data_IF_601404430964
#
_entry.id   IF_601404430964
#
_cell.length_a   1.000
_cell.length_b   1.000
_cell.length_c   1.000
_cell.angle_alpha   90.00
_cell.angle_beta   90.00
_cell.angle_gamma   90.00
#
_symmetry.space_group_name_H-M   'P 1'
#
loop_
_entity.id
_entity.type
_entity.pdbx_description
1 polymer ?
#
# COMPACT_ATOMS: atom_id res chain seq x y z
N UNK A 1 -31.31 38.10 9.81
CA UNK A 1 -30.94 36.78 10.37
C UNK A 1 -31.35 35.93 8.98
N UNK A 2 -31.09 36.67 7.89
CA UNK A 2 -31.73 35.58 6.70
C UNK A 2 -30.65 35.34 5.72
N UNK A 3 -30.08 36.39 5.61
CA UNK A 3 -28.66 36.82 5.31
C UNK A 3 -27.47 35.34 4.82
N UNK A 4 -27.32 35.14 6.46
CA UNK A 4 -26.50 33.98 6.82
C UNK A 4 -26.42 32.53 7.11
N UNK A 5 -28.05 32.37 7.00
CA UNK A 5 -28.61 31.07 6.21
C UNK A 5 -27.89 31.02 4.49
N UNK A 6 -28.56 31.87 3.94
CA UNK A 6 -28.06 31.76 1.90
C UNK A 6 -26.85 31.43 2.19
N UNK A 7 -25.35 32.08 2.71
CA UNK A 7 -24.39 31.96 2.47
C UNK A 7 -23.86 30.96 3.67
N UNK A 8 -24.15 30.01 3.67
CA UNK A 8 -23.59 28.64 4.52
C UNK A 8 -24.33 27.89 3.67
N UNK A 9 -25.54 27.81 2.80
CA UNK A 9 -25.83 27.17 2.10
C UNK A 9 -24.96 27.04 0.62
N UNK A 10 -25.48 28.09 -0.09
CA UNK A 10 -24.39 28.26 -1.07
C UNK A 10 -23.04 27.40 -1.22
N UNK A 11 -22.51 27.85 -0.01
CA UNK A 11 -21.37 27.25 0.36
C UNK A 11 -21.09 25.25 0.27
N UNK A 12 -21.75 25.27 1.21
CA UNK A 12 -21.83 23.74 1.67
C UNK A 12 -22.42 22.63 -0.08
N UNK A 13 -22.97 23.67 -0.86
CA UNK A 13 -23.26 22.99 -2.08
C UNK A 13 -22.31 23.11 -3.02
N UNK A 14 -21.50 24.17 -2.90
CA UNK A 14 -19.59 24.42 -3.99
C UNK A 14 -19.25 23.74 -3.01
N UNK A 15 -18.53 22.82 -1.63
CA UNK A 15 -18.42 21.96 -1.37
C UNK A 15 -18.41 20.76 -2.05
N UNK A 16 -20.12 20.05 -2.00
CA UNK A 16 -19.80 19.12 -2.55
C UNK A 16 -20.03 19.15 -3.73
N UNK A 17 -19.98 20.06 -4.99
CA UNK A 17 -19.80 19.83 -6.21
C UNK A 17 -18.14 19.79 -6.35
N UNK A 18 -17.08 20.43 -5.55
CA UNK A 18 -15.91 20.11 -5.77
C UNK A 18 -15.83 18.84 -5.60
N UNK A 19 -16.25 18.44 -4.11
CA UNK A 19 -16.03 16.77 -4.08
C UNK A 19 -16.75 15.76 -5.26
N UNK A 20 -17.96 16.14 -5.82
CA UNK A 20 -18.40 15.55 -6.89
C UNK A 20 -17.37 15.20 -8.13
N UNK A 21 -17.16 16.79 -8.36
CA UNK A 21 -16.03 16.86 -9.69
C UNK A 21 -14.43 16.43 -9.93
N UNK A 22 -14.04 16.60 -8.14
CA UNK A 22 -13.04 15.49 -8.16
C UNK A 22 -12.94 14.27 -8.65
N UNK A 23 -14.31 13.42 -7.45
CA UNK A 23 -14.43 11.97 -7.57
C UNK A 23 -14.62 11.85 -9.04
N UNK A 24 -15.21 12.26 -10.02
CA UNK A 24 -15.28 11.99 -11.21
C UNK A 24 -14.21 12.11 -12.52
N UNK A 25 -12.99 13.02 -11.88
CA UNK A 25 -11.52 12.70 -12.23
C UNK A 25 -10.68 13.87 -12.26
N UNK A 26 -9.58 14.15 -12.73
CA UNK A 26 -8.79 15.16 -12.87
C UNK A 26 -9.05 16.03 -12.96
N UNK A 27 -9.08 17.36 -12.25
CA UNK A 27 -9.84 18.46 -12.74
C UNK A 27 -8.74 19.28 -14.05
N UNK A 28 -9.34 20.05 -14.58
CA UNK A 28 -8.60 20.97 -15.70
C UNK A 28 -8.00 21.88 -14.79
N UNK A 29 -6.66 22.51 -15.80
CA UNK A 29 -6.05 23.05 -14.99
C UNK A 29 -6.71 24.77 -14.66
N UNK A 30 -7.44 25.52 -15.27
CA UNK A 30 -8.24 26.04 -14.85
C UNK A 30 -9.15 26.01 -14.36
N UNK A 31 -10.01 24.63 -13.64
CA UNK A 31 -10.86 24.63 -12.47
C UNK A 31 -9.98 24.04 -11.77
N UNK A 32 -8.64 23.64 -11.30
CA UNK A 32 -7.58 23.35 -10.73
C UNK A 32 -7.55 24.71 -9.51
N UNK A 33 -7.28 25.83 -10.64
CA UNK A 33 -6.65 26.81 -10.19
C UNK A 33 -7.59 27.62 -9.71
N UNK A 34 -9.41 27.25 -9.65
CA UNK A 34 -10.31 28.11 -9.06
C UNK A 34 -10.78 26.99 -7.87
N UNK A 35 -10.66 25.55 -7.86
CA UNK A 35 -10.57 24.90 -6.95
C UNK A 35 -9.69 25.50 -5.53
N UNK A 36 -8.16 26.05 -5.25
CA UNK A 36 -7.17 26.24 -4.99
C UNK A 36 -7.78 27.64 -4.63
N UNK A 37 -7.76 28.36 -5.01
CA UNK A 37 -8.57 29.91 -4.29
C UNK A 37 -9.46 29.88 -3.58
N UNK A 38 -10.53 28.85 -3.81
CA UNK A 38 -11.49 28.74 -3.07
C UNK A 38 -11.39 28.31 -2.33
N UNK A 39 -10.23 26.81 -1.89
CA UNK A 39 -9.78 26.83 -0.48
C UNK A 39 -9.09 27.20 -0.13
N UNK A 40 -8.87 28.64 -0.20
CA UNK A 40 -7.93 29.26 0.55
C UNK A 40 -8.63 29.88 1.45
N UNK A 41 -9.41 29.94 1.24
CA UNK A 41 -10.86 30.44 2.40
C UNK A 41 -11.36 29.55 3.53
N UNK A 42 -10.65 29.98 4.89
CA UNK A 42 -10.82 29.25 5.77
C UNK A 42 -12.09 28.33 6.22
N UNK A 43 -13.57 29.09 5.63
CA UNK A 43 -14.68 28.42 5.69
C UNK A 43 -15.25 27.43 5.09
N UNK A 44 -14.77 27.96 3.50
CA UNK A 44 -14.41 26.97 2.42
C UNK A 44 -13.88 25.68 2.61
N UNK A 45 -12.33 25.99 3.24
CA UNK A 45 -12.04 24.51 3.64
C UNK A 45 -12.68 23.64 4.67
N UNK A 46 -13.15 24.30 5.72
CA UNK A 46 -14.34 23.35 6.77
C UNK A 46 -15.00 22.56 5.84
N UNK A 47 -15.55 23.82 5.11
CA UNK A 47 -16.78 23.13 4.64
C UNK A 47 -16.85 21.95 3.60
N UNK A 48 -15.02 21.95 2.77
CA UNK A 48 -14.86 20.90 1.73
C UNK A 48 -14.56 19.62 2.65
N UNK A 49 -13.45 20.05 4.26
CA UNK A 49 -13.90 18.65 4.89
C UNK A 49 -14.84 18.00 5.15
N UNK A 50 -15.62 19.04 5.74
CA UNK A 50 -17.15 18.21 6.44
C UNK A 50 -17.74 17.33 5.17
N UNK A 51 -17.74 17.97 3.86
CA UNK A 51 -18.49 17.35 2.51
C UNK A 51 -17.39 15.92 2.65
N UNK A 52 -16.24 15.68 2.63
CA UNK A 52 -15.65 14.55 2.07
C UNK A 52 -15.70 13.89 4.04
N UNK A 53 -15.91 14.26 4.70
CA UNK A 53 -16.05 13.03 5.41
C UNK A 53 -17.48 12.46 5.37
N UNK A 54 -18.63 13.10 5.12
CA UNK A 54 -20.17 12.97 4.63
C UNK A 54 -19.87 11.85 3.31
N UNK A 55 -19.13 12.08 2.46
CA UNK A 55 -18.53 10.94 1.23
C UNK A 55 -17.96 9.87 1.35
N UNK A 56 -17.27 10.06 2.62
CA UNK A 56 -16.04 8.73 2.82
C UNK A 56 -16.93 7.83 3.99
N UNK A 57 -18.33 8.70 4.45
CA UNK A 57 -19.44 8.18 5.74
C UNK A 57 -20.18 7.19 4.70
N UNK A 58 -20.60 7.63 3.59
CA UNK A 58 -21.28 7.08 2.45
C UNK A 58 -21.10 6.21 2.03
N UNK A 59 -19.85 5.72 1.36
CA UNK A 59 -18.58 4.81 1.17
C UNK A 59 -18.63 3.66 1.83
N UNK A 60 -18.35 3.87 3.14
CA UNK A 60 -18.62 2.98 4.02
C UNK A 60 -19.65 2.48 4.32
N UNK A 61 -20.91 2.88 4.24
CA UNK A 61 -22.03 2.63 4.86
C UNK A 61 -22.67 1.90 3.68
N UNK A 62 -22.19 1.90 2.30
CA UNK A 62 -22.37 1.45 1.26
C UNK A 62 -22.14 -0.32 1.29
N UNK A 63 -21.18 -0.85 2.17
CA UNK A 63 -21.59 -2.35 1.89
C UNK A 63 -21.92 -3.05 3.50
N UNK A 64 -23.30 -2.08 4.01
CA UNK A 64 -23.94 -2.60 5.41
C UNK A 64 -25.09 -3.38 4.97
N UNK A 65 -24.94 -4.40 5.42
CA UNK A 65 -26.31 -5.61 5.08
C UNK A 65 -27.38 -5.25 5.32
N UNK A 66 -28.31 -3.90 5.98
CA UNK A 66 -29.50 -3.43 6.52
C UNK A 66 -29.73 -2.42 5.31
N UNK A 67 -29.02 -2.14 4.69
CA UNK A 67 -29.01 -1.35 3.26
C UNK A 67 -29.29 -2.13 2.04
N UNK A 68 -28.76 -3.12 1.97
CA UNK A 68 -29.18 -4.27 0.99
C UNK A 68 -30.58 -5.04 1.36
N UNK A 69 -31.38 -4.85 2.35
CA UNK A 69 -32.46 -5.47 2.82
C UNK A 69 -33.81 -4.11 2.36
N UNK A 70 -32.92 -2.67 2.53
CA UNK A 70 -34.02 -1.77 2.20
C UNK A 70 -34.34 -1.74 0.93
N UNK A 71 -32.87 -1.94 -0.08
CA UNK A 71 -32.99 -1.83 -1.89
C UNK A 71 -33.81 -3.36 -2.11
N UNK A 72 -33.49 -4.42 -1.41
CA UNK A 72 -34.49 -5.53 -1.59
C UNK A 72 -36.03 -5.24 -1.30
N UNK A 73 -36.24 -4.57 -0.15
CA UNK A 73 -37.55 -4.65 0.25
C UNK A 73 -38.59 -3.10 -0.94
N UNK A 74 -37.87 -2.23 -1.47
CA UNK A 74 -38.48 -1.64 -2.29
C UNK A 74 -38.48 -2.39 -3.37
N UNK A 75 -37.53 -2.93 -4.03
CA UNK A 75 -37.81 -3.97 -5.12
C UNK A 75 -39.20 -5.30 -5.28
N UNK A 76 -39.47 -5.38 -3.71
CA UNK A 76 -40.19 -6.12 -3.60
C UNK A 76 -41.70 -5.96 -3.83
N UNK A 77 -41.69 -4.53 -3.46
CA UNK A 77 -43.13 -3.70 -3.54
C UNK A 77 -43.07 -3.21 -4.67
N UNK A 78 -42.12 -3.16 -5.57
CA UNK A 78 -42.29 -2.86 -6.94
C UNK A 78 -43.02 -4.12 -7.92
N UNK A 79 -42.29 -4.79 -7.42
CA UNK A 79 -42.82 -6.72 -8.03
C UNK A 79 -44.26 -7.44 -7.26
N UNK A 80 -44.16 -6.69 -6.45
CA UNK A 80 -46.11 -7.16 -5.81
C UNK A 80 -47.08 -6.13 -6.96
N UNK A 81 -46.55 -5.26 -7.24
CA UNK A 81 -47.61 -3.93 -8.01
C UNK A 81 -47.45 -4.53 -9.70
N UNK A 82 -46.09 -5.25 -9.68
CA UNK A 82 -46.24 -5.75 -10.74
C UNK A 82 -46.73 -7.08 -10.95
N UNK A 83 -47.13 -8.04 -10.51
CA UNK A 83 -47.71 -9.10 -10.23
C UNK A 83 -49.05 -9.42 -10.82
N UNK A 84 -50.28 -8.44 -10.31
CA UNK A 84 -51.14 -8.33 -10.97
C UNK A 84 -51.72 -8.70 -12.14
N UNK A 85 -50.64 -8.39 -13.23
CA UNK A 85 -51.01 -7.89 -14.58
C UNK A 85 -49.80 -8.76 -15.53
N UNK A 86 -49.41 -10.49 -14.85
CA UNK A 86 -48.87 -11.44 -16.29
C UNK A 86 -49.18 -12.38 -15.44
N UNK A 87 -50.56 -12.92 -15.22
CA UNK A 87 -51.15 -14.25 -14.65
C UNK A 87 -51.56 -14.78 -15.72
N UNK A 88 -52.01 -14.05 -16.78
CA UNK A 88 -52.45 -14.78 -17.83
C UNK A 88 -51.62 -15.05 -19.45
N UNK A 89 -50.43 -15.71 -18.96
CA UNK A 89 -50.32 -16.59 -20.71
C UNK A 89 -48.95 -17.13 -20.02
N UNK A 90 -49.73 -18.81 -20.06
CA UNK A 90 -48.60 -19.90 -19.87
C UNK A 90 -47.56 -19.78 -20.90
N UNK A 91 -46.39 -19.39 -20.46
CA UNK A 91 -44.91 -19.05 -20.55
C UNK A 91 -44.56 -20.55 -21.32
N UNK A 92 -44.31 -21.03 -22.40
CA UNK A 92 -43.50 -22.59 -22.66
C UNK A 92 -42.48 -22.47 -21.98
N UNK A 93 -41.89 -23.89 -21.50
CA UNK A 93 -40.87 -24.40 -20.39
C UNK A 93 -39.38 -23.53 -20.92
N UNK A 94 -39.05 -23.18 -22.09
CA UNK A 94 -38.40 -22.50 -23.25
C UNK A 94 -38.26 -20.88 -22.18
N UNK A 95 -38.95 -20.72 -21.88
CA UNK A 95 -38.95 -19.37 -21.73
C UNK A 95 -38.15 -18.84 -20.05
N UNK A 96 -38.35 -19.91 -19.41
CA UNK A 96 -37.69 -20.07 -18.15
C UNK A 96 -36.05 -20.72 -18.28
N UNK A 97 -35.91 -21.44 -19.06
CA UNK A 97 -34.74 -21.66 -19.36
C UNK A 97 -34.15 -20.52 -19.93
N UNK A 98 -33.98 -20.25 -20.71
CA UNK A 98 -33.81 -18.51 -21.54
C UNK A 98 -33.74 -17.73 -20.59
N UNK A 99 -34.52 -17.19 -19.07
CA UNK A 99 -34.44 -16.58 -18.18
C UNK A 99 -33.77 -16.56 -17.17
N UNK A 100 -33.32 -18.56 -17.13
CA UNK A 100 -32.19 -18.48 -15.82
C UNK A 100 -30.72 -18.98 -16.92
N UNK A 101 -31.11 -19.12 -18.50
CA UNK A 101 -29.04 -18.79 -18.44
C UNK A 101 -29.11 -17.13 -19.13
N UNK A 102 -30.19 -16.47 -19.09
CA UNK A 102 -29.79 -14.81 -19.18
C UNK A 102 -29.34 -14.35 -17.73
N UNK A 103 -29.82 -14.88 -16.41
CA UNK A 103 -29.75 -14.41 -15.08
C UNK A 103 -27.95 -15.29 -15.17
N UNK A 104 -27.71 -16.29 -15.30
CA UNK A 104 -26.68 -16.61 -15.56
C UNK A 104 -25.32 -15.55 -16.06
N UNK A 105 -25.67 -15.16 -17.39
CA UNK A 105 -24.83 -14.68 -18.29
C UNK A 105 -24.70 -13.26 -17.46
N UNK A 106 -25.65 -12.44 -17.32
CA UNK A 106 -26.02 -11.23 -16.74
C UNK A 106 -24.59 -11.81 -14.92
N UNK A 107 -25.13 -12.40 -14.43
CA UNK A 107 -24.51 -12.82 -13.07
C UNK A 107 -22.83 -12.93 -13.50
N UNK A 108 -22.35 -13.52 -14.36
CA UNK A 108 -21.02 -13.83 -14.91
C UNK A 108 -20.08 -12.81 -15.36
N UNK A 109 -21.05 -12.01 -16.52
CA UNK A 109 -20.59 -10.59 -16.78
C UNK A 109 -20.70 -9.21 -15.59
N UNK A 110 -21.51 -9.38 -14.23
CA UNK A 110 -21.28 -8.37 -13.52
C UNK A 110 -20.18 -9.40 -12.46
N UNK A 111 -20.14 -10.63 -12.48
CA UNK A 111 -18.81 -10.79 -11.88
C UNK A 111 -17.49 -10.66 -12.64
N UNK A 112 -17.51 -10.51 -13.85
CA UNK A 112 -16.48 -10.61 -14.63
C UNK A 112 -16.06 -8.56 -14.72
N UNK A 113 -17.10 -7.94 -14.28
CA UNK A 113 -16.96 -6.48 -14.45
C UNK A 113 -16.45 -5.51 -13.44
N UNK A 114 -16.98 -6.85 -11.95
CA UNK A 114 -16.73 -6.42 -10.65
C UNK A 114 -15.56 -6.88 -10.46
N UNK A 115 -14.53 -7.78 -10.99
CA UNK A 115 -13.34 -8.28 -10.66
C UNK A 115 -12.04 -7.01 -11.05
N UNK A 116 -11.91 -6.28 -10.62
CA UNK A 116 -10.56 -5.44 -10.79
C UNK A 116 -9.47 -6.27 -11.14
N UNK A 117 -9.01 -6.43 -12.35
CA UNK A 117 -7.32 -7.04 -12.33
C UNK A 117 -6.35 -6.94 -11.52
N UNK A 118 -5.54 -7.83 -11.26
CA UNK A 118 -4.51 -7.90 -10.41
C UNK A 118 -3.39 -8.33 -11.02
N UNK A 119 -2.89 -6.99 -11.08
CA UNK A 119 -1.62 -6.94 -11.76
C UNK A 119 -0.14 -7.34 -10.53
N UNK A 120 0.40 -8.79 -11.21
CA UNK A 120 1.28 -8.62 -10.64
C UNK A 120 2.74 -8.94 -11.51
N UNK A 121 3.95 -7.98 -10.32
CA UNK A 121 5.02 -7.24 -10.84
C UNK A 121 5.92 -8.69 -9.86
N UNK A 122 7.19 -9.17 -10.34
CA UNK A 122 7.96 -9.86 -9.93
C UNK A 122 9.11 -9.65 -10.60
N UNK A 123 9.94 -9.85 -9.69
CA UNK A 123 11.79 -9.91 -10.35
C UNK A 123 12.18 -11.03 -9.49
N UNK A 124 12.95 -11.97 -10.57
CA UNK A 124 14.24 -13.21 -10.45
C UNK A 124 15.18 -12.79 -9.39
N UNK A 125 15.58 -13.66 -9.15
CA UNK A 125 17.14 -13.76 -8.29
C UNK A 125 18.26 -12.68 -9.11
N UNK A 126 18.68 -11.41 -8.20
CA UNK A 126 19.69 -10.57 -8.93
C UNK A 126 18.90 -9.29 -10.16
N UNK A 127 17.42 -9.64 -10.33
CA UNK A 127 16.86 -9.47 -11.26
C UNK A 127 16.09 -7.56 -10.83
N UNK A 128 16.32 -6.63 -11.35
CA UNK A 128 15.68 -5.32 -10.72
C UNK A 128 14.63 -4.91 -12.04
N UNK A 129 13.46 -4.31 -11.65
CA UNK A 129 12.22 -3.62 -12.32
C UNK A 129 12.06 -2.49 -12.19
N UNK A 130 12.22 -1.45 -13.09
CA UNK A 130 10.96 -0.36 -13.06
C UNK A 130 9.79 -0.46 -13.82
N UNK A 131 8.31 -0.05 -13.25
CA UNK A 131 7.50 0.13 -13.42
C UNK A 131 6.88 0.98 -13.55
N UNK A 132 5.81 1.52 -14.52
CA UNK A 132 5.18 3.00 -14.48
C UNK A 132 4.01 2.35 -14.26
N UNK A 133 3.18 2.55 -12.78
CA UNK A 133 1.44 2.30 -12.88
C UNK A 133 0.25 2.71 -13.24
N UNK A 134 -0.57 2.47 -13.58
CA UNK A 134 -2.02 3.46 -14.27
C UNK A 134 -2.10 4.28 -13.67
N UNK A 135 -1.75 4.78 -12.29
CA UNK A 135 -2.29 6.01 -12.18
C UNK A 135 -1.11 6.88 -11.83
N UNK A 136 0.19 6.59 -12.62
CA UNK A 136 1.22 7.37 -12.82
C UNK A 136 2.57 7.38 -11.73
N UNK A 137 1.94 6.36 -10.56
CA UNK A 137 3.04 6.04 -9.57
C UNK A 137 3.98 5.32 -10.38
N UNK A 138 5.46 5.41 -9.98
CA UNK A 138 6.85 4.38 -10.54
C UNK A 138 6.57 3.78 -9.17
N UNK A 139 7.22 2.32 -9.82
CA UNK A 139 7.13 1.01 -9.19
C UNK A 139 8.67 0.50 -9.19
N UNK A 140 9.60 0.83 -8.05
CA UNK A 140 10.52 0.19 -8.47
C UNK A 140 10.94 -1.13 -7.58
N UNK A 141 11.71 -1.99 -8.27
CA UNK A 141 10.91 -3.71 -7.54
C UNK A 141 12.80 -4.10 -7.30
N UNK A 142 13.29 -3.78 -6.16
CA UNK A 142 14.37 -5.07 -6.15
C UNK A 142 14.58 -6.41 -6.67
N UNK A 143 15.71 -7.35 -6.81
CA UNK A 143 15.78 -8.28 -6.42
C UNK A 143 14.81 -9.67 -5.78
N UNK A 144 14.16 -10.72 -6.37
CA UNK A 144 13.57 -11.73 -5.49
C UNK A 144 12.40 -10.90 -4.98
N UNK A 145 11.70 -9.99 -5.74
CA UNK A 145 10.65 -9.16 -4.93
C UNK A 145 9.36 -9.15 -5.63
N UNK A 146 8.29 -9.59 -4.77
CA UNK A 146 6.90 -9.67 -5.76
C UNK A 146 5.99 -8.62 -4.96
N UNK A 147 5.28 -7.90 -5.91
CA UNK A 147 4.13 -6.76 -5.60
C UNK A 147 2.71 -7.25 -6.36
N UNK A 148 1.80 -7.38 -5.92
CA UNK A 148 0.10 -7.42 -6.39
C UNK A 148 -0.11 -6.38 -6.53
N UNK A 149 -0.69 -5.67 -7.37
CA UNK A 149 -1.32 -4.22 -7.27
C UNK A 149 -2.82 -4.54 -7.92
N UNK A 150 -3.69 -3.81 -7.18
CA UNK A 150 -4.93 -3.58 -7.76
C UNK A 150 -5.25 -2.38 -7.32
N UNK A 151 -6.37 -1.60 -8.43
CA UNK A 151 -6.66 -0.11 -8.37
C UNK A 151 -7.94 -1.09 -8.59
N UNK A 152 -8.74 -0.19 -7.92
CA UNK A 152 -10.29 -0.09 -8.03
C UNK A 152 -10.73 1.24 -7.67
N UNK A 153 -11.65 2.04 -8.21
CA UNK A 153 -12.30 3.02 -8.25
C UNK A 153 -11.89 4.25 -7.70
N UNK A 154 -11.71 3.43 -6.00
CA UNK A 154 -11.97 4.57 -4.90
C UNK A 154 -10.70 4.00 -3.98
N UNK A 155 -9.78 3.33 -4.72
CA UNK A 155 -8.96 2.53 -3.67
C UNK A 155 -7.35 2.33 -4.72
N UNK A 156 -6.06 2.64 -4.23
CA UNK A 156 -4.96 1.99 -5.02
C UNK A 156 -4.50 0.98 -4.02
N UNK A 157 -4.64 -0.06 -3.88
CA UNK A 157 -4.08 -1.57 -3.33
C UNK A 157 -3.11 -2.17 -3.55
N UNK A 158 -2.03 -2.50 -3.42
CA UNK A 158 -0.72 -2.75 -3.41
C UNK A 158 -0.34 -3.53 -2.14
N UNK A 159 0.23 -5.22 -2.27
CA UNK A 159 0.72 -5.96 -1.10
C UNK A 159 1.81 -6.42 -1.73
N UNK A 160 3.02 -5.80 -0.54
CA UNK A 160 4.30 -6.72 -1.00
C UNK A 160 4.33 -8.15 -0.69
N UNK A 161 4.38 -8.91 -1.23
CA UNK A 161 4.43 -10.41 -0.78
C UNK A 161 5.76 -10.80 -0.65
N UNK A 162 6.80 -10.33 -1.34
CA UNK A 162 8.31 -10.34 -0.51
C UNK A 162 9.34 -9.57 -1.02
N UNK A 163 9.99 -9.47 -0.60
CA UNK A 163 11.43 -8.51 -0.99
C UNK A 163 11.11 -7.03 -0.46
N UNK A 164 11.62 -6.64 -1.61
CA UNK A 164 12.01 -4.64 -1.46
C UNK A 164 11.51 -3.81 -2.74
N UNK A 165 10.71 -3.00 -2.20
CA UNK A 165 9.99 -2.01 -3.76
C UNK A 165 10.12 -0.83 -3.36
N UNK A 166 10.39 0.22 -4.01
CA UNK A 166 9.98 1.73 -3.46
C UNK A 166 8.85 2.09 -4.74
N UNK A 167 8.10 3.10 -3.66
CA UNK A 167 7.22 3.67 -4.64
C UNK A 167 6.81 5.25 -4.71
N UNK A 168 7.31 5.63 -5.69
CA UNK A 168 7.26 6.97 -6.08
C UNK A 168 5.95 7.70 -6.38
N UNK A 169 4.62 7.63 -5.48
CA UNK A 169 3.48 7.74 -5.63
C UNK A 169 2.70 9.10 -6.19
N UNK A 170 1.98 8.73 -7.70
CA UNK A 170 1.25 9.88 -7.93
C UNK A 170 0.62 10.96 -6.92
N UNK A 171 0.27 12.08 -6.36
CA UNK A 171 -0.59 12.55 -6.07
C UNK A 171 -1.82 12.61 -6.06
N UNK A 172 -2.82 12.14 -5.70
CA UNK A 172 -4.24 11.78 -5.35
C UNK A 172 -4.58 11.24 -4.23
N UNK A 173 -5.42 12.64 -3.29
CA UNK A 173 -5.63 12.52 -1.87
C UNK A 173 -6.95 11.85 -1.89
N UNK A 174 -7.72 11.60 -3.05
CA UNK A 174 -8.88 11.16 -2.81
C UNK A 174 -9.08 9.83 -2.97
N UNK A 175 -8.02 9.10 -3.89
CA UNK A 175 -7.87 7.68 -3.57
C UNK A 175 -6.13 7.28 -2.95
N UNK A 176 -6.43 7.26 -1.53
CA UNK A 176 -4.75 6.58 -1.33
C UNK A 176 -4.60 5.70 -1.28
N UNK A 177 -2.98 5.71 -1.49
CA UNK A 177 -2.33 4.69 -1.74
C UNK A 177 -2.17 3.62 -0.87
N UNK A 178 -2.35 2.31 -0.63
CA UNK A 178 -1.74 1.46 0.67
C UNK A 178 -0.88 0.16 -0.10
N UNK A 179 0.02 0.49 0.59
CA UNK A 179 0.91 -0.72 0.76
C UNK A 179 0.98 -1.94 1.66
N UNK A 180 0.61 -3.31 1.64
CA UNK A 180 -0.20 -4.26 2.63
C UNK A 180 1.49 -4.93 2.84
N UNK A 181 2.58 -4.84 4.34
CA UNK A 181 3.79 -5.52 3.75
C UNK A 181 3.30 -6.45 5.29
N UNK A 182 3.01 -7.72 5.47
CA UNK A 182 2.76 -8.55 6.48
C UNK A 182 1.38 -8.72 7.13
N UNK A 183 1.51 -8.17 8.22
CA UNK A 183 0.29 -7.52 9.36
C UNK A 183 0.32 -5.52 9.50
N UNK A 184 0.96 -5.10 8.33
CA UNK A 184 1.00 -3.91 8.09
C UNK A 184 0.44 -2.89 6.92
N UNK A 185 0.14 -2.12 7.13
CA UNK A 185 -0.59 -1.30 6.11
C UNK A 185 0.14 0.04 6.01
N UNK A 186 1.37 0.31 5.03
CA UNK A 186 1.73 1.69 4.85
C UNK A 186 0.70 2.22 3.79
N UNK A 187 -0.04 3.24 4.19
CA UNK A 187 -0.93 4.55 3.69
C UNK A 187 -0.36 5.86 3.29
N UNK A 188 -0.35 6.40 1.92
CA UNK A 188 0.47 7.19 1.16
C UNK A 188 -0.82 8.40 0.49
N UNK A 189 -0.66 9.25 0.32
CA UNK A 189 -1.65 10.47 -0.84
C UNK A 189 -0.48 10.70 -1.85
N UNK A 190 0.87 10.35 -2.25
CA UNK A 190 1.93 11.46 -2.87
C UNK A 190 2.73 11.80 -2.00
N UNK A 191 4.01 10.60 -1.82
CA UNK A 191 5.17 10.44 -1.46
C UNK A 191 6.15 9.10 -1.62
N UNK A 192 7.16 9.16 -1.52
CA UNK A 192 8.36 8.50 -2.28
C UNK A 192 8.67 7.60 -1.21
N UNK A 193 8.41 6.68 -0.98
CA UNK A 193 8.80 5.84 0.64
C UNK A 193 9.32 3.83 -0.12
N UNK A 194 10.22 2.83 0.80
CA UNK A 194 10.76 1.83 0.20
C UNK A 194 9.35 1.15 1.53
N UNK A 195 8.82 0.36 1.23
CA UNK A 195 8.68 -1.31 2.09
C UNK A 195 9.75 -2.24 1.99
N UNK A 196 10.08 -2.87 2.88
CA UNK A 196 11.20 -4.21 2.20
C UNK A 196 10.63 -5.47 3.85
N UNK A 197 10.34 -6.22 3.19
CA UNK A 197 10.06 -7.62 4.25
C UNK A 197 11.40 -8.00 4.34
N UNK A 198 11.78 -8.14 5.15
CA UNK A 198 13.52 -9.40 6.03
C UNK A 198 13.08 -9.36 7.27
N UNK A 199 13.83 -10.70 7.28
CA UNK A 199 13.90 -11.13 8.56
C UNK A 199 12.48 -11.29 9.28
N UNK A 200 11.16 -11.62 9.04
CA UNK A 200 10.32 -11.46 9.28
C UNK A 200 9.98 -10.09 9.85
N UNK A 201 10.32 -9.03 9.67
CA UNK A 201 10.35 -7.61 9.99
C UNK A 201 10.15 -6.75 8.43
N UNK A 202 9.28 -5.78 8.91
CA UNK A 202 8.90 -4.73 7.82
C UNK A 202 9.36 -3.18 8.47
N UNK A 203 10.14 -2.95 7.00
CA UNK A 203 10.76 -1.80 7.39
C UNK A 203 10.26 -0.90 6.08
N UNK A 204 9.97 -0.02 6.96
CA UNK A 204 9.16 1.40 5.92
C UNK A 204 10.32 2.65 6.12
N UNK A 205 11.28 3.17 5.30
CA UNK A 205 12.06 4.28 4.80
C UNK A 205 11.09 4.95 4.20
N UNK A 206 10.90 6.47 4.63
CA UNK A 206 10.44 7.76 3.92
C UNK A 206 11.58 8.35 3.07
N UNK A 207 11.23 8.74 2.08
CA UNK A 207 12.32 9.86 1.25
C UNK A 207 11.73 10.87 0.93
N UNK A 208 10.46 11.24 0.79
CA UNK A 208 9.74 12.36 0.77
C UNK A 208 8.37 12.92 0.97
N UNK A 209 7.44 13.74 1.75
CA UNK A 209 5.82 13.21 2.14
C UNK A 209 5.86 12.88 3.57
N UNK A 210 4.71 12.02 3.49
CA UNK A 210 4.25 11.60 4.90
C UNK A 210 3.83 10.66 4.81
N UNK A 211 3.52 9.39 5.58
CA UNK A 211 3.22 8.05 5.39
C UNK A 211 2.68 7.81 6.73
N UNK A 212 1.45 6.84 6.63
CA UNK A 212 0.72 6.44 8.25
C UNK A 212 1.23 5.33 7.88
N UNK A 213 1.57 4.33 8.93
CA UNK A 213 1.71 3.23 8.99
C UNK A 213 0.25 2.20 10.20
N UNK A 214 0.07 1.67 10.05
CA UNK A 214 -1.49 0.83 10.27
C UNK A 214 -1.22 -0.71 10.30
N UNK A 215 -2.27 -1.10 11.30
CA UNK A 215 -2.10 -2.28 11.74
C UNK A 215 -2.91 -2.66 10.92
N UNK A 216 -2.88 -3.84 10.13
CA UNK A 216 -3.91 -4.45 8.97
C UNK A 216 -5.02 -5.09 9.53
N UNK A 217 -5.11 -5.17 10.92
CA UNK A 217 -6.20 -5.99 11.41
C UNK A 217 -7.33 -5.11 12.07
N UNK A 218 -6.44 -3.89 13.10
CA UNK A 218 -7.02 -3.08 14.10
C UNK A 218 -7.15 -1.92 12.87
N UNK A 219 -6.66 -2.02 11.86
CA UNK A 219 -6.55 -0.29 11.26
C UNK A 219 -6.11 0.82 12.06
N UNK A 220 -5.72 0.86 13.53
CA UNK A 220 -5.04 1.45 14.09
C UNK A 220 -3.38 1.56 13.88
N UNK A 221 -3.31 2.91 13.85
CA UNK A 221 -1.47 3.90 13.66
C UNK A 221 -0.52 2.61 14.65
N UNK A 222 -0.16 2.27 14.18
CA UNK A 222 1.37 1.79 14.59
C UNK A 222 1.58 2.77 15.63
N UNK A 223 2.01 2.08 17.33
CA UNK A 223 2.63 3.12 18.25
C UNK A 223 4.53 3.21 17.87
N UNK A 224 4.68 4.44 18.43
CA UNK A 224 6.58 4.11 18.53
C UNK A 224 6.90 3.90 19.56
N UNK A 225 8.54 3.19 19.26
CA UNK A 225 9.08 3.22 21.14
C UNK A 225 8.72 4.59 21.64
N UNK A 226 9.89 5.53 20.45
CA UNK A 226 9.98 6.91 21.54
C UNK A 226 8.53 7.68 21.45
N UNK A 227 7.64 7.46 20.82
CA UNK A 227 6.28 8.35 20.81
C UNK A 227 6.22 8.96 22.39
N UNK A 228 5.86 10.14 22.54
CA UNK A 228 5.72 10.75 23.85
C UNK A 228 3.62 10.52 24.26
N UNK A 229 3.68 9.99 25.05
CA UNK A 229 1.66 10.11 25.02
C UNK A 229 1.22 11.75 25.39
N UNK A 230 0.75 12.14 24.30
CA UNK A 230 -0.44 13.55 24.61
C UNK A 230 -1.01 13.34 23.79
N UNK A 231 -2.02 14.46 23.65
CA UNK A 231 -3.17 15.04 22.56
C UNK A 231 -2.66 14.79 20.82
N UNK A 232 -0.91 15.50 21.17
CA UNK A 232 0.20 15.79 19.97
C UNK A 232 0.62 14.15 19.38
N UNK A 233 -0.06 13.02 20.16
CA UNK A 233 0.41 11.60 18.98
C UNK A 233 -0.03 11.44 17.87
N UNK A 234 -0.90 12.27 17.41
CA UNK A 234 -1.57 11.83 16.03
C UNK A 234 -0.89 12.22 15.42
N UNK A 235 0.08 13.85 14.85
CA UNK A 235 0.85 14.38 13.99
C UNK A 235 2.24 13.40 14.32
N UNK A 236 2.73 13.17 15.87
CA UNK A 236 3.63 11.88 16.15
C UNK A 236 3.87 10.73 15.17
N UNK A 237 2.69 10.49 14.80
CA UNK A 237 2.74 8.93 14.09
C UNK A 237 2.85 8.99 12.64
N UNK A 238 2.71 9.82 11.87
CA UNK A 238 3.34 9.96 10.88
C UNK A 238 4.46 10.33 10.53
N UNK A 239 5.17 9.13 9.47
CA UNK A 239 6.74 9.16 9.00
C UNK A 239 6.79 10.04 8.54
N UNK A 240 8.59 10.74 8.87
CA UNK A 240 9.16 11.97 8.60
C UNK A 240 10.51 11.73 7.59
N UNK A 241 10.67 12.64 6.50
CA UNK A 241 11.79 11.82 5.54
C UNK A 241 13.12 11.68 6.76
N UNK A 242 13.84 10.83 5.64
CA UNK A 242 15.00 10.32 6.37
C UNK A 242 15.10 9.46 8.20
N UNK A 243 13.80 8.71 8.21
CA UNK A 243 13.35 8.12 9.11
C UNK A 243 12.93 6.59 8.57
N UNK A 244 13.31 5.53 9.04
CA UNK A 244 12.92 3.85 9.10
C UNK A 244 11.89 3.53 9.91
N UNK A 245 10.93 3.11 9.64
CA UNK A 245 10.21 2.76 11.01
C UNK A 245 10.75 1.04 11.01
N UNK A 246 10.88 0.49 11.97
CA UNK A 246 11.27 -1.14 11.62
C UNK A 246 10.44 -1.83 12.38
N UNK A 247 9.41 -2.61 12.13
CA UNK A 247 8.00 -3.30 12.39
C UNK A 247 8.72 -5.07 12.28
N UNK A 248 8.55 -5.92 14.04
CA UNK A 248 8.73 -6.84 13.47
C UNK A 248 7.15 -7.55 13.30
N UNK A 249 7.00 -8.50 12.50
CA UNK A 249 5.46 -9.13 11.90
C UNK A 249 4.82 -9.36 13.28
N UNK A 250 3.72 -9.13 13.85
CA UNK A 250 3.32 -9.93 14.71
C UNK A 250 3.49 -8.37 15.84
N UNK A 251 3.98 -8.04 15.79
CA UNK A 251 4.28 -6.52 16.87
C UNK A 251 3.53 -5.21 16.50
N UNK A 252 3.20 -4.68 18.23
CA UNK A 252 1.98 -4.16 18.48
C UNK A 252 2.99 -2.40 18.34
N UNK A 253 4.11 -2.73 18.38
CA UNK A 253 4.93 -1.14 18.09
C UNK A 253 6.02 -1.21 17.54
N UNK A 254 7.01 -0.10 16.98
CA UNK A 254 7.34 -0.58 15.81
C UNK A 254 9.04 0.81 16.46
N UNK A 255 9.89 0.08 16.34
CA UNK A 255 11.03 0.82 15.86
C UNK A 255 11.82 2.14 15.17
N UNK A 256 11.75 3.42 15.54
CA UNK A 256 11.96 4.32 14.95
C UNK A 256 13.54 4.82 14.57
N UNK A 257 13.95 4.74 13.41
CA UNK A 257 15.85 4.53 13.36
C UNK A 257 15.94 5.62 12.47
N UNK A 258 17.06 6.65 12.61
CA UNK A 258 18.04 7.49 11.32
C UNK A 258 17.95 6.54 10.47
N UNK A 259 17.90 6.72 8.80
CA UNK A 259 18.34 6.16 7.76
C UNK A 259 18.85 6.75 6.62
N UNK A 260 20.04 6.88 6.12
CA UNK A 260 20.59 7.41 5.18
C UNK A 260 19.92 6.86 4.21
N UNK A 261 19.14 8.15 3.24
CA UNK A 261 18.61 7.84 1.81
C UNK A 261 19.41 7.28 0.74
N UNK A 262 21.00 7.98 0.68
CA UNK A 262 21.38 7.85 -0.28
C UNK A 262 22.38 6.27 -0.44
N UNK A 263 22.60 6.07 0.68
CA UNK A 263 22.88 4.32 1.19
C UNK A 263 21.56 3.50 0.66
N UNK A 264 20.42 3.86 0.91
CA UNK A 264 18.89 3.08 1.34
C UNK A 264 19.21 2.64 -0.49
N UNK A 265 19.16 3.83 -1.33
CA UNK A 265 18.75 3.62 -2.60
C UNK A 265 19.76 3.02 -3.13
N UNK A 266 21.08 2.52 -2.81
CA UNK A 266 22.56 1.85 -3.60
C UNK A 266 22.03 0.43 -4.09
N UNK A 267 20.70 -0.12 -4.12
CA UNK A 267 20.56 -0.78 -4.44
C UNK A 267 19.64 -0.86 -5.91
N UNK A 268 19.19 0.33 -6.74
CA UNK A 268 18.74 0.68 -7.61
C UNK A 268 19.40 1.18 -8.75
N UNK A 269 21.14 1.25 -8.09
CA UNK A 269 22.01 1.15 -9.15
C UNK A 269 23.42 0.07 -8.89
N UNK A 270 22.45 -1.22 -8.26
CA UNK A 270 23.47 -2.55 -8.21
C UNK A 270 24.82 -2.31 -7.26
N UNK A 271 24.52 -1.42 -5.85
CA UNK A 271 25.14 -1.96 -4.68
C UNK A 271 24.74 -2.16 -3.67
N UNK A 272 24.83 -3.18 -2.74
CA UNK A 272 24.74 -3.61 -1.31
C UNK A 272 25.19 -2.52 -0.51
N UNK A 273 24.70 -1.69 0.22
CA UNK A 273 25.34 -0.91 1.48
C UNK A 273 25.06 -1.26 2.35
N UNK A 274 25.90 -1.58 3.82
CA UNK A 274 26.01 -2.39 4.73
C UNK A 274 26.45 -0.88 6.37
N UNK A 275 25.88 -0.88 6.94
CA UNK A 275 26.13 0.12 7.67
C UNK A 275 26.00 -0.78 9.34
N UNK A 276 27.14 -1.17 10.21
CA UNK A 276 27.07 -1.98 11.67
C UNK A 276 25.65 -2.58 11.29
N UNK A 277 25.24 -3.42 10.21
CA UNK A 277 24.43 -4.44 9.96
C UNK A 277 24.91 -5.46 10.49
N UNK A 278 23.26 -5.87 11.12
CA UNK A 278 23.73 -7.69 11.71
C UNK A 278 23.83 -8.66 10.55
N UNK A 279 24.87 -9.73 10.44
CA UNK A 279 25.35 -10.79 9.17
C UNK A 279 24.15 -11.00 8.77
N UNK A 280 23.09 -11.26 9.53
CA UNK A 280 22.02 -12.55 9.28
C UNK A 280 20.72 -11.32 8.22
N UNK A 281 21.09 -10.33 8.83
CA UNK A 281 20.23 -9.53 7.52
C UNK A 281 21.34 -9.18 6.26
N UNK A 282 22.26 -8.64 6.77
CA UNK A 282 23.34 -8.67 5.49
C UNK A 282 23.22 -10.32 4.43
N UNK A 283 23.00 -10.85 4.93
CA UNK A 283 23.14 -12.46 4.22
C UNK A 283 21.85 -12.13 3.73
N UNK A 284 20.78 -12.29 4.01
CA UNK A 284 19.28 -12.47 3.77
C UNK A 284 19.25 -11.41 2.31
N UNK A 285 19.74 -10.01 2.48
CA UNK A 285 19.98 -9.44 0.97
C UNK A 285 20.68 -9.21 0.43
N UNK A 286 22.13 -10.24 0.31
CA UNK A 286 22.93 -11.21 -0.37
C UNK A 286 21.91 -11.99 -1.15
N UNK A 287 21.29 -12.72 -0.30
CA UNK A 287 21.17 -13.83 -0.91
C UNK A 287 19.73 -14.00 -2.27
N UNK A 288 19.26 -12.43 -1.85
CA UNK A 288 18.49 -11.64 -3.27
C UNK A 288 18.95 -11.88 -4.39
N UNK A 289 20.39 -11.62 -4.64
CA UNK A 289 21.21 -11.65 -5.50
C UNK A 289 22.07 -12.76 -6.52
N UNK A 290 22.03 -13.95 -5.23
CA UNK A 290 22.69 -14.83 -5.57
C UNK A 290 22.23 -16.22 -5.53
N UNK A 291 22.47 -17.25 -6.71
CA UNK A 291 21.84 -18.41 -6.88
C UNK A 291 22.14 -19.37 -5.88
N UNK A 292 24.01 -19.09 -5.31
CA UNK A 292 24.38 -19.76 -4.45
C UNK A 292 23.82 -19.12 -2.90
N UNK A 293 23.42 -19.72 -2.05
CA UNK A 293 22.77 -19.40 -0.97
C UNK A 293 23.74 -19.44 -0.14
N UNK A 294 23.76 -18.02 1.11
CA UNK A 294 24.53 -17.65 2.44
C UNK A 294 23.52 -18.28 3.49
N UNK A 295 24.39 -19.17 4.47
CA UNK A 295 23.53 -19.44 5.67
C UNK A 295 24.51 -18.79 6.93
N UNK A 296 23.50 -18.55 7.75
CA UNK A 296 24.69 -17.47 8.97
C UNK A 296 24.25 -19.33 9.90
N UNK A 297 25.71 -19.73 10.19
CA UNK A 297 25.06 -21.53 10.89
C UNK A 297 25.18 -21.50 11.87
N UNK A 298 25.87 -20.78 12.98
CA UNK A 298 25.85 -20.39 14.38
C UNK A 298 25.22 -19.28 15.13
N UNK A 299 25.58 -19.15 16.10
CA UNK A 299 24.80 -17.12 17.36
C UNK A 299 25.94 -16.96 16.91
N UNK A 300 27.13 -17.42 16.92
CA UNK A 300 28.76 -16.23 17.31
C UNK A 300 28.63 -15.69 15.89
N UNK A 301 28.50 -16.37 14.85
CA UNK A 301 28.20 -15.55 13.23
C UNK A 301 27.31 -14.77 13.68
N UNK A 302 26.05 -15.14 13.62
CA UNK A 302 24.83 -14.33 13.81
C UNK A 302 24.95 -12.78 14.49
N UNK A 303 26.13 -13.08 15.39
CA UNK A 303 26.47 -11.77 16.40
C UNK A 303 27.08 -10.59 15.95
N UNK A 304 28.04 -10.97 14.63
CA UNK A 304 28.75 -10.50 14.03
C UNK A 304 27.84 -9.16 12.72
N UNK A 305 28.27 -8.24 13.05
CA UNK A 305 27.99 -6.76 12.09
C UNK A 305 28.81 -6.83 10.60
N UNK A 306 28.20 -6.37 10.01
CA UNK A 306 28.75 -5.93 8.60
C UNK A 306 29.05 -4.51 7.55
N UNK A 307 29.83 -3.98 7.96
CA UNK A 307 30.21 -2.38 7.23
C UNK A 307 30.81 -2.69 6.13
N UNK A 308 30.18 -2.02 4.94
CA UNK A 308 30.61 -1.52 3.34
C UNK A 308 29.80 -1.78 2.42
N UNK A 309 30.45 -1.31 1.05
CA UNK A 309 29.66 -1.44 0.06
C UNK A 309 30.05 -2.56 -1.33
N UNK A 310 29.35 -3.37 -1.34
CA UNK A 310 29.32 -4.80 -2.11
C UNK A 310 28.54 -4.23 -3.54
N UNK A 311 29.00 -5.03 -4.41
CA UNK A 311 28.58 -5.09 -5.68
C UNK A 311 27.08 -5.75 -5.86
N UNK A 312 25.68 -5.71 -5.92
CA UNK A 312 25.06 -6.80 -5.88
C UNK A 312 25.24 -7.92 -6.43
N UNK A 313 25.21 -9.25 -6.19
CA UNK A 313 25.56 -10.49 -7.20
C UNK A 313 27.13 -10.88 -6.69
N UNK A 314 27.94 -9.95 -6.82
CA UNK A 314 29.16 -10.45 -6.15
C UNK A 314 29.14 -11.26 -4.84
N UNK A 315 28.88 -12.22 -4.54
CA UNK A 315 28.72 -13.26 -3.17
C UNK A 315 29.89 -13.52 -2.99
N UNK A 316 31.43 -13.66 -3.74
CA UNK A 316 32.45 -14.14 -3.36
C UNK A 316 33.37 -12.67 -2.69
N UNK A 317 33.19 -11.29 -2.96
CA UNK A 317 33.49 -10.69 -2.17
C UNK A 317 33.05 -10.31 -1.47
N UNK A 318 31.94 -10.47 -0.97
CA UNK A 318 30.62 -10.32 0.02
C UNK A 318 31.65 -11.53 1.32
N UNK A 319 31.47 -12.79 0.99
CA UNK A 319 32.54 -13.68 1.30
C UNK A 319 33.51 -13.64 2.19
N UNK A 320 34.31 -12.95 1.05
CA UNK A 320 35.78 -13.29 1.68
C UNK A 320 36.15 -11.86 2.51
N UNK A 321 35.65 -10.62 2.43
CA UNK A 321 35.37 -9.35 2.97
C UNK A 321 34.85 -9.52 4.55
N UNK A 322 33.78 -10.37 4.37
CA UNK A 322 33.26 -11.02 5.90
C UNK A 322 33.90 -12.07 6.81
N UNK A 323 34.66 -12.73 6.09
CA UNK A 323 35.98 -13.59 6.31
C UNK A 323 36.94 -13.03 6.96
N UNK A 324 37.35 -12.05 6.47
CA UNK A 324 38.82 -11.20 7.05
C UNK A 324 38.34 -10.56 7.61
N UNK A 325 36.83 -9.54 7.79
CA UNK A 325 37.27 -8.38 8.77
C UNK A 325 36.40 -8.73 9.87
N UNK A 326 35.45 -10.17 9.98
CA UNK A 326 34.62 -10.58 11.06
C UNK A 326 35.27 -11.77 11.65
N UNK A 327 34.87 -12.73 13.23
CA UNK A 327 35.82 -13.53 13.59
C UNK A 327 34.88 -14.72 12.94
N UNK A 328 34.46 -14.62 11.67
CA UNK A 328 33.68 -15.68 11.04
C UNK A 328 34.48 -16.33 10.04
N UNK A 329 34.31 -17.26 9.99
CA UNK A 329 34.69 -18.94 8.53
C UNK A 329 33.72 -19.11 7.48
N UNK A 330 34.12 -19.01 6.69
CA UNK A 330 33.22 -19.74 5.28
C UNK A 330 33.23 -21.35 5.05
N UNK A 331 32.13 -22.28 5.42
CA UNK A 331 31.88 -23.18 4.69
C UNK A 331 31.31 -23.63 3.77
N UNK A 332 32.14 -23.96 2.57
CA UNK A 332 31.48 -24.53 1.37
C UNK A 332 30.85 -26.41 1.38
N UNK A 333 29.68 -25.98 1.32
CA UNK A 333 28.62 -27.58 1.38
C UNK A 333 28.02 -27.50 -0.09
N UNK A 334 27.68 -28.80 -0.71
CA UNK A 334 26.97 -28.99 -1.87
C UNK A 334 25.96 -27.89 -2.31
N UNK A 335 26.28 -26.72 -3.06
CA UNK A 335 25.46 -25.60 -3.52
C UNK A 335 24.94 -24.51 -2.34
N UNK A 336 25.48 -24.45 -1.38
CA UNK A 336 25.37 -23.31 -0.05
C UNK A 336 26.29 -23.04 0.89
N UNK A 337 26.70 -22.04 1.12
CA UNK A 337 28.02 -21.23 1.42
C UNK A 337 27.66 -21.06 3.29
N UNK A 338 27.66 -22.09 4.08
CA UNK A 338 27.60 -21.51 6.14
C UNK A 338 28.67 -20.87 6.27
N UNK A 339 28.54 -19.52 7.19
CA UNK A 339 29.04 -18.95 7.91
C UNK A 339 28.94 -18.87 9.13
N UNK A 340 30.38 -19.37 9.95
CA UNK A 340 29.98 -20.39 11.18
C UNK A 340 31.53 -19.31 11.72
N UNK A 341 31.21 -19.06 13.22
CA UNK A 341 32.24 -18.33 14.03
C UNK A 341 33.68 -19.43 13.78
N UNK A 342 34.82 -18.55 13.40
CA UNK A 342 36.12 -19.48 13.69
C UNK A 342 36.24 -20.20 15.17
#
# INVERSE_FOLDING_TARGET
MSAAFDETSDRDEQAAHWCLSLAEGALGPSDQAAFDRWLAEPDNAQAFADAANVWNAIDQVSDRPELIHLRSSALETLRRANRGRWTRRIAPRWVWVGAVAASLVVALLTAILLHAPTHIYRTGIGERQLAMLEDGSKLSLDADTEVDVRFERGRRELVLVRGRAKFDVAKDPLRPFSVTAGDKIVVATGTAFTVEMLDRRVHVLLYEGHVAVLDRKSHAPIPRADARPGPAAAADQMLTPGRELVMPVGAAVGTLEAADISQSLSWESGALTFDDEPLTSAVARVNRYSKEKLRVGDAGAAAAHVSGVFTAGDTSAFVEAVTVLTPVRAVHEKGEITLRQR
#
